data_IF_184984780779
#
_entry.id   IF_184984780779
#
_cell.length_a   1.000
_cell.length_b   1.000
_cell.length_c   1.000
_cell.angle_alpha   90.00
_cell.angle_beta   90.00
_cell.angle_gamma   90.00
#
_symmetry.space_group_name_H-M   'P 1'
#
loop_
_entity.id
_entity.type
_entity.pdbx_description
1 polymer ?
#
# COMPACT_ATOMS: atom_id res chain seq x y z
N UNK A 1 12.19 15.26 31.13
CA UNK A 1 10.66 15.28 31.41
C UNK A 1 9.85 13.88 31.39
N UNK A 2 10.17 13.53 32.46
CA UNK A 2 9.02 12.34 33.04
C UNK A 2 8.34 12.99 34.11
N UNK A 3 7.05 12.31 34.28
CA UNK A 3 6.50 13.11 35.06
C UNK A 3 5.36 13.65 34.61
N UNK A 4 4.74 14.14 33.13
CA UNK A 4 3.26 14.88 32.99
C UNK A 4 2.22 13.91 33.26
N UNK A 5 1.41 14.11 34.47
CA UNK A 5 0.30 13.11 34.89
C UNK A 5 -0.03 12.66 33.82
N UNK A 6 -0.96 13.43 32.81
CA UNK A 6 -1.83 13.60 31.68
C UNK A 6 -1.10 12.65 30.41
N UNK A 7 0.70 12.61 31.12
CA UNK A 7 0.97 11.78 29.62
C UNK A 7 1.15 10.25 30.21
N UNK A 8 1.07 10.26 31.62
CA UNK A 8 1.28 8.88 32.20
C UNK A 8 -0.04 8.23 31.99
N UNK A 9 -1.08 8.92 32.32
CA UNK A 9 -2.47 8.34 32.29
C UNK A 9 -2.72 8.06 30.40
N UNK A 10 -2.45 9.03 29.83
CA UNK A 10 -2.91 8.12 27.88
C UNK A 10 -1.95 7.54 27.91
N UNK A 11 -0.57 7.03 28.49
CA UNK A 11 0.29 6.21 28.23
C UNK A 11 -0.25 4.49 28.71
N UNK A 12 -1.00 4.96 30.11
CA UNK A 12 -1.12 3.51 31.07
C UNK A 12 -2.46 2.92 29.57
N UNK A 13 -3.46 3.97 29.47
CA UNK A 13 -4.80 3.68 28.67
C UNK A 13 -4.62 3.98 27.38
N UNK A 14 -3.50 3.81 26.81
CA UNK A 14 -2.98 3.75 25.13
C UNK A 14 -2.71 2.27 25.02
N UNK A 15 -1.80 1.43 26.24
CA UNK A 15 -1.27 0.78 26.27
C UNK A 15 -2.31 -0.73 26.46
N UNK A 16 -3.19 -0.55 27.71
CA UNK A 16 -3.97 -1.57 27.79
C UNK A 16 -5.09 -1.50 26.76
N UNK A 17 -5.58 -0.45 25.86
CA UNK A 17 -6.43 -0.38 25.09
C UNK A 17 -5.76 -1.32 23.50
N UNK A 18 -4.37 -1.15 23.17
CA UNK A 18 -3.54 -1.94 22.27
C UNK A 18 -3.50 -3.30 22.90
N UNK A 19 -3.03 -3.86 24.18
CA UNK A 19 -3.26 -5.21 24.55
C UNK A 19 -4.23 -5.68 24.81
N UNK A 20 -5.26 -4.78 24.45
CA UNK A 20 -6.83 -5.56 24.59
C UNK A 20 -7.31 -6.18 23.52
N UNK A 21 -6.21 -5.09 22.07
CA UNK A 21 -6.74 -5.34 20.62
C UNK A 21 -6.18 -6.43 20.20
N UNK A 22 -4.80 -6.74 20.57
CA UNK A 22 -3.68 -8.03 20.53
C UNK A 22 -4.75 -8.95 20.88
N UNK A 23 -5.48 -9.39 22.23
CA UNK A 23 -6.32 -10.27 22.50
C UNK A 23 -7.41 -10.62 21.39
N UNK A 24 -7.95 -9.51 20.99
CA UNK A 24 -9.70 -9.76 20.19
C UNK A 24 -8.74 -10.22 18.73
N UNK A 25 -7.55 -9.76 18.41
CA UNK A 25 -6.66 -10.39 17.01
C UNK A 25 -6.68 -12.36 17.19
N UNK A 26 -5.60 -12.21 18.55
CA UNK A 26 -5.60 -13.48 18.87
C UNK A 26 -6.52 -14.66 19.35
N UNK A 27 -7.93 -14.13 19.36
CA UNK A 27 -8.87 -15.19 19.67
C UNK A 27 -9.59 -15.61 18.12
N UNK A 28 -8.93 -14.66 17.25
CA UNK A 28 -9.30 -14.98 15.68
C UNK A 28 -8.27 -15.67 15.10
N UNK A 29 -7.71 -16.24 15.22
CA UNK A 29 -6.54 -17.34 15.54
C UNK A 29 -4.95 -16.25 14.37
N UNK A 30 -5.14 -15.36 15.48
CA UNK A 30 -3.45 -14.40 15.34
C UNK A 30 -3.95 -13.41 13.85
N UNK A 31 -3.10 -12.86 13.49
CA UNK A 31 -3.41 -11.97 12.34
C UNK A 31 -3.84 -12.21 11.19
N UNK A 32 -2.91 -14.06 10.50
CA UNK A 32 -3.94 -14.05 9.52
C UNK A 32 -5.15 -14.45 9.46
N UNK A 33 -5.50 -15.48 10.39
CA UNK A 33 -7.05 -15.40 10.97
C UNK A 33 -7.27 -14.56 10.62
N UNK A 34 -7.66 -13.34 11.82
CA UNK A 34 -8.21 -11.96 11.66
C UNK A 34 -8.24 -11.61 9.91
N UNK A 35 -7.19 -12.03 9.14
CA UNK A 35 -7.15 -11.49 7.92
C UNK A 35 -7.77 -12.03 6.88
N UNK A 36 -8.23 -13.29 7.13
CA UNK A 36 -8.78 -14.01 6.37
C UNK A 36 -10.75 -13.55 7.15
N UNK A 37 -10.86 -13.56 8.10
CA UNK A 37 -12.39 -13.10 8.15
C UNK A 37 -12.97 -11.28 7.84
N UNK A 38 -11.54 -10.74 7.22
CA UNK A 38 -11.49 -9.24 7.31
C UNK A 38 -11.70 -8.61 8.23
N UNK A 39 -11.46 -8.84 9.56
CA UNK A 39 -11.58 -7.99 10.32
C UNK A 39 -11.19 -6.33 10.82
N UNK A 40 -9.43 -6.68 10.58
CA UNK A 40 -9.05 -5.20 10.12
C UNK A 40 -9.46 -4.57 9.49
N UNK A 41 -9.67 -4.99 8.24
CA UNK A 41 -10.81 -4.27 7.10
C UNK A 41 -11.54 -3.26 7.37
N UNK A 42 -12.44 -4.42 7.89
CA UNK A 42 -13.59 -3.73 8.31
C UNK A 42 -13.85 -3.10 9.78
N UNK A 43 -12.57 -3.01 10.47
CA UNK A 43 -12.54 -2.15 11.69
C UNK A 43 -12.35 -0.61 10.91
N UNK A 44 -10.91 -0.80 10.11
CA UNK A 44 -10.93 0.51 9.31
C UNK A 44 -11.72 1.14 8.91
N UNK A 45 -12.29 0.80 7.94
CA UNK A 45 -13.94 1.42 7.19
C UNK A 45 -14.70 1.49 7.77
N UNK A 46 -15.21 0.96 9.28
CA UNK A 46 -16.23 1.34 10.81
C UNK A 46 -15.35 2.45 11.06
N UNK A 47 -14.32 2.56 11.32
CA UNK A 47 -13.97 4.23 11.99
C UNK A 47 -13.57 5.30 11.15
N UNK A 48 -13.22 4.74 9.66
CA UNK A 48 -13.53 6.04 8.81
C UNK A 48 -14.72 6.46 8.31
N UNK A 49 -16.17 5.45 8.26
CA UNK A 49 -17.02 5.86 8.13
C UNK A 49 -17.29 6.65 9.45
N UNK A 50 -17.18 6.53 10.24
CA UNK A 50 -17.40 6.94 11.85
C UNK A 50 -16.82 8.15 11.67
N UNK A 51 -15.92 8.61 11.18
CA UNK A 51 -14.99 9.83 11.37
C UNK A 51 -15.63 11.04 10.31
N UNK A 52 -15.57 10.50 8.71
CA UNK A 52 -16.39 11.23 7.93
C UNK A 52 -17.70 11.44 8.14
N UNK A 53 -18.77 10.81 9.35
CA UNK A 53 -19.92 10.95 9.39
C UNK A 53 -19.72 11.78 10.44
N UNK A 54 -18.93 12.47 11.63
CA UNK A 54 -18.64 13.55 12.32
C UNK A 54 -17.93 14.93 11.70
N UNK A 55 -17.49 14.86 10.80
CA UNK A 55 -16.92 15.37 9.49
C UNK A 55 -17.93 16.36 9.04
N UNK A 56 -18.52 15.56 8.71
CA UNK A 56 -20.04 15.99 7.24
C UNK A 56 -21.00 16.38 8.42
N UNK A 57 -21.15 15.77 9.85
CA UNK A 57 -22.54 16.55 10.39
C UNK A 57 -22.19 17.41 11.71
N UNK A 58 -20.29 18.17 11.55
CA UNK A 58 -20.16 18.98 12.02
C UNK A 58 -19.88 19.18 13.50
N UNK A 59 -20.06 17.75 13.93
CA UNK A 59 -19.53 17.22 15.14
C UNK A 59 -18.10 17.45 15.66
N UNK A 60 -17.33 16.96 14.51
CA UNK A 60 -15.72 17.22 14.75
C UNK A 60 -15.43 18.22 14.09
N UNK A 61 -14.89 19.52 14.32
CA UNK A 61 -14.52 20.71 13.46
C UNK A 61 -13.46 20.53 12.94
N UNK A 62 -13.60 20.85 11.78
CA UNK A 62 -12.25 20.95 10.70
C UNK A 62 -12.74 22.12 10.69
N UNK A 63 -11.34 23.12 10.77
CA UNK A 63 -11.37 24.77 10.32
C UNK A 63 -10.83 24.79 8.86
N UNK A 64 -12.11 25.63 8.22
CA UNK A 64 -11.72 25.90 6.65
C UNK A 64 -12.39 24.53 5.98
N UNK A 65 -13.68 23.81 6.47
CA UNK A 65 -13.68 22.65 6.09
C UNK A 65 -15.32 22.93 6.51
N UNK A 66 -15.93 22.56 7.49
CA UNK A 66 -17.41 22.29 7.89
C UNK A 66 -17.56 23.51 9.12
N UNK A 67 -16.24 24.47 9.39
CA UNK A 67 -16.97 25.63 10.44
C UNK A 67 -15.67 26.59 9.88
N UNK A 68 -15.83 27.72 10.44
CA UNK A 68 -15.02 28.86 9.80
C UNK A 68 -14.57 28.90 8.26
N UNK A 69 -15.58 28.33 7.17
CA UNK A 69 -15.08 28.52 5.90
C UNK A 69 -15.19 30.56 5.81
N UNK A 70 -14.39 30.58 4.30
CA UNK A 70 -14.01 31.99 3.81
C UNK A 70 -15.37 31.99 2.90
N UNK A 71 -16.05 32.94 3.31
CA UNK A 71 -17.41 33.19 1.75
C UNK A 71 -16.95 33.60 0.68
N UNK A 72 -15.58 34.44 0.90
CA UNK A 72 -14.48 35.07 -0.42
C UNK A 72 -14.42 34.26 -0.92
N UNK A 73 -13.65 33.01 -0.77
CA UNK A 73 -12.89 31.87 -1.35
C UNK A 73 -13.81 31.20 -2.69
N UNK A 74 -12.87 31.62 -3.83
CA UNK A 74 -13.01 30.60 -5.19
C UNK A 74 -12.09 29.96 -5.64
N UNK A 75 -12.34 28.57 -4.71
CA UNK A 75 -11.57 27.15 -4.80
C UNK A 75 -11.05 26.79 -5.81
N UNK A 76 -11.84 27.40 -7.26
CA UNK A 76 -11.65 27.37 -8.45
C UNK A 76 -10.23 27.82 -9.14
N UNK A 77 -10.60 29.22 -8.63
CA UNK A 77 -9.59 29.99 -9.13
C UNK A 77 -8.15 29.53 -8.30
N UNK A 78 -8.28 29.60 -7.01
CA UNK A 78 -7.16 28.93 -6.06
C UNK A 78 -6.67 27.51 -6.80
N UNK A 79 -7.32 26.91 -7.18
CA UNK A 79 -7.20 24.94 -7.31
C UNK A 79 -6.69 25.49 -9.07
N UNK A 80 -7.00 26.66 -9.86
CA UNK A 80 -6.17 26.46 -11.33
C UNK A 80 -4.91 27.36 -11.30
N UNK A 81 -4.64 27.91 -10.18
CA UNK A 81 -2.95 28.72 -9.47
C UNK A 81 -2.11 27.61 -9.20
N UNK A 82 -2.73 26.34 -8.74
CA UNK A 82 -1.63 25.27 -8.25
C UNK A 82 -1.04 24.74 -9.24
N UNK A 83 0.39 24.53 -9.55
CA UNK A 83 1.21 23.54 -10.33
C UNK A 83 1.20 22.35 -9.87
N UNK A 84 0.52 21.80 -10.86
CA UNK A 84 0.46 20.08 -10.55
C UNK A 84 1.64 19.20 -11.19
N UNK A 85 2.35 18.61 -10.27
CA UNK A 85 3.69 17.89 -11.05
C UNK A 85 2.72 15.96 -11.67
N UNK A 86 2.89 16.51 -13.22
CA UNK A 86 2.12 14.82 -13.66
C UNK A 86 3.85 14.69 -14.69
N UNK A 87 3.79 13.36 -14.95
CA UNK A 87 4.80 12.97 -16.03
C UNK A 87 4.17 13.29 -17.27
N UNK A 88 5.17 13.74 -17.93
CA UNK A 88 5.60 14.52 -19.51
C UNK A 88 4.86 12.73 -20.27
N UNK A 89 4.33 13.28 -21.43
CA UNK A 89 4.30 12.34 -22.21
C UNK A 89 5.70 11.42 -23.13
N UNK A 90 6.82 12.84 -22.81
CA UNK A 90 8.31 12.49 -22.97
C UNK A 90 9.18 11.01 -22.12
N UNK A 91 8.49 11.40 -21.04
CA UNK A 91 9.31 10.71 -19.75
C UNK A 91 8.59 9.56 -20.17
N UNK A 92 6.99 9.03 -20.72
CA UNK A 92 6.18 7.56 -20.88
C UNK A 92 7.17 7.16 -22.07
N UNK A 93 7.36 7.83 -22.70
CA UNK A 93 8.16 7.00 -24.07
C UNK A 93 9.35 6.63 -24.12
N UNK A 94 10.30 8.07 -23.18
CA UNK A 94 11.76 7.55 -22.87
C UNK A 94 11.45 6.00 -21.84
N UNK A 95 10.64 5.18 -21.03
CA UNK A 95 10.26 4.81 -20.18
C UNK A 95 10.11 3.52 -21.54
N UNK A 96 8.99 3.68 -22.39
CA UNK A 96 8.45 2.40 -23.31
C UNK A 96 9.89 1.94 -23.87
N UNK A 97 10.79 2.82 -24.77
CA UNK A 97 12.07 2.87 -25.50
C UNK A 97 13.02 2.04 -24.41
N UNK A 98 12.97 2.33 -23.38
CA UNK A 98 14.11 1.66 -22.67
C UNK A 98 13.97 0.51 -22.31
N UNK A 99 12.53 0.12 -22.16
CA UNK A 99 11.96 -1.09 -21.80
C UNK A 99 12.04 -2.29 -22.78
N UNK A 100 11.61 -1.69 -24.32
CA UNK A 100 12.02 -1.94 -25.80
C UNK A 100 13.44 -2.80 -25.53
N UNK A 101 14.25 -1.86 -25.58
CA UNK A 101 15.78 -1.73 -25.73
C UNK A 101 16.37 -2.99 -24.57
N UNK A 102 15.85 -2.79 -23.51
CA UNK A 102 16.32 -3.81 -22.59
C UNK A 102 15.77 -5.42 -22.62
N UNK A 103 14.71 -5.85 -23.11
CA UNK A 103 14.56 -6.85 -23.69
C UNK A 103 14.62 -7.37 -24.72
N UNK A 104 14.96 -6.49 -25.64
CA UNK A 104 15.73 -6.83 -26.98
C UNK A 104 16.83 -7.56 -26.67
N UNK A 105 17.88 -6.46 -25.74
CA UNK A 105 19.18 -6.93 -25.52
C UNK A 105 19.34 -8.14 -24.53
N UNK A 106 18.21 -8.58 -24.14
CA UNK A 106 18.61 -10.02 -23.15
C UNK A 106 17.66 -10.82 -23.66
N UNK A 107 16.65 -10.85 -24.92
CA UNK A 107 15.48 -12.33 -25.48
C UNK A 107 16.29 -13.38 -25.06
N UNK A 108 17.55 -13.84 -25.35
CA UNK A 108 18.43 -15.34 -25.79
C UNK A 108 17.77 -15.59 -24.00
N UNK A 109 18.41 -15.15 -22.96
CA UNK A 109 18.66 -14.83 -21.83
C UNK A 109 17.61 -14.62 -20.89
N UNK A 110 16.43 -13.80 -21.03
CA UNK A 110 15.46 -13.81 -20.06
C UNK A 110 15.01 -14.37 -19.94
N UNK A 111 14.45 -15.54 -21.12
CA UNK A 111 13.52 -16.70 -20.94
C UNK A 111 14.10 -18.20 -20.27
N UNK A 112 15.21 -18.57 -20.34
CA UNK A 112 16.05 -19.27 -19.60
C UNK A 112 15.96 -19.10 -17.78
N UNK A 113 16.61 -17.13 -17.82
CA UNK A 113 16.36 -16.73 -16.42
C UNK A 113 14.83 -17.18 -15.35
N UNK A 114 14.01 -17.20 -16.61
CA UNK A 114 12.81 -16.79 -15.64
C UNK A 114 12.29 -18.15 -15.09
N UNK A 115 12.90 -18.98 -16.46
CA UNK A 115 12.77 -20.54 -16.10
C UNK A 115 12.72 -20.92 -14.63
N UNK A 116 14.31 -21.03 -14.19
CA UNK A 116 14.91 -20.67 -13.47
C UNK A 116 14.12 -19.86 -12.15
N UNK A 117 13.68 -18.80 -11.96
CA UNK A 117 13.28 -18.33 -10.87
C UNK A 117 11.75 -19.26 -10.58
N UNK A 118 11.25 -19.71 -11.88
CA UNK A 118 9.91 -20.54 -11.41
C UNK A 118 10.05 -21.74 -10.75
N UNK A 119 11.14 -22.34 -11.05
CA UNK A 119 11.55 -23.74 -10.47
C UNK A 119 12.02 -23.32 -9.12
N UNK A 120 12.92 -22.00 -8.87
CA UNK A 120 13.17 -21.90 -7.54
C UNK A 120 12.18 -21.59 -6.58
N UNK A 121 10.80 -20.77 -7.05
CA UNK A 121 9.97 -20.78 -6.29
C UNK A 121 8.86 -21.72 -6.29
N UNK A 122 8.54 -22.71 -6.88
CA UNK A 122 8.20 -24.40 -6.99
C UNK A 122 8.92 -25.56 -6.18
N UNK A 123 9.98 -25.38 -5.81
CA UNK A 123 11.27 -26.10 -5.01
C UNK A 123 10.81 -25.68 -3.53
N UNK A 124 10.35 -24.83 -3.68
CA UNK A 124 10.85 -23.89 -1.92
C UNK A 124 12.18 -23.15 -1.51
N UNK A 125 12.69 -22.60 -2.41
CA UNK A 125 14.11 -22.06 -2.43
C UNK A 125 14.22 -20.90 -2.16
N UNK A 126 15.30 -20.20 -2.14
CA UNK A 126 15.42 -19.12 -1.74
C UNK A 126 15.05 -18.18 -3.32
N UNK A 127 14.00 -17.56 -3.31
CA UNK A 127 13.41 -16.60 -4.65
C UNK A 127 13.97 -15.63 -4.58
N UNK A 128 14.83 -14.99 -3.49
CA UNK A 128 15.22 -13.63 -3.62
C UNK A 128 16.32 -13.25 -4.25
N UNK A 129 17.28 -15.25 -4.03
CA UNK A 129 18.90 -15.31 -4.42
C UNK A 129 18.62 -15.48 -6.14
N UNK A 130 17.73 -16.20 -6.35
CA UNK A 130 17.79 -16.23 -7.97
C UNK A 130 17.06 -14.62 -8.13
N UNK A 131 16.38 -13.95 -7.86
CA UNK A 131 15.98 -12.38 -8.32
C UNK A 131 16.71 -11.74 -8.26
N UNK A 132 18.35 -11.68 -7.65
CA UNK A 132 19.46 -11.15 -8.22
C UNK A 132 20.07 -11.45 -9.15
N UNK A 133 19.60 -12.80 -10.07
CA UNK A 133 20.72 -12.94 -11.42
C UNK A 133 19.24 -12.87 -12.29
N UNK A 134 17.93 -12.95 -12.07
CA UNK A 134 17.03 -12.48 -12.86
C UNK A 134 16.89 -11.07 -13.32
N UNK A 135 17.03 -10.39 -12.44
CA UNK A 135 16.89 -8.88 -12.60
C UNK A 135 17.63 -8.78 -13.56
N UNK A 136 19.09 -8.97 -13.96
CA UNK A 136 19.95 -8.56 -14.91
C UNK A 136 19.32 -9.10 -16.32
N UNK A 137 18.74 -9.63 -16.72
CA UNK A 137 18.05 -9.82 -17.99
C UNK A 137 16.55 -10.20 -18.09
N UNK A 138 15.87 -9.84 -17.14
CA UNK A 138 14.07 -9.61 -17.37
C UNK A 138 13.64 -8.65 -16.48
N UNK A 139 12.55 -8.02 -17.14
CA UNK A 139 11.87 -6.83 -16.78
C UNK A 139 10.77 -7.13 -15.32
N UNK A 140 10.77 -5.99 -14.59
CA UNK A 140 9.91 -5.97 -13.85
C UNK A 140 8.63 -7.03 -14.20
N UNK A 141 7.91 -6.27 -14.61
CA UNK A 141 6.97 -7.19 -15.74
C UNK A 141 6.75 -8.63 -16.08
N UNK A 142 7.85 -9.15 -16.54
CA UNK A 142 8.09 -10.06 -17.00
C UNK A 142 8.47 -11.35 -15.56
N UNK A 143 9.19 -10.48 -14.35
CA UNK A 143 9.51 -11.18 -13.58
C UNK A 143 8.06 -11.65 -13.21
N UNK A 144 6.85 -10.61 -12.88
CA UNK A 144 6.13 -10.70 -12.10
C UNK A 144 4.76 -11.43 -12.45
N UNK A 145 4.98 -11.82 -14.09
CA UNK A 145 3.95 -12.50 -14.76
C UNK A 145 4.44 -13.99 -14.41
N UNK A 146 5.89 -14.44 -14.49
CA UNK A 146 6.52 -15.71 -14.19
C UNK A 146 6.34 -15.85 -12.95
N UNK A 147 5.87 -15.64 -11.79
CA UNK A 147 5.44 -15.81 -10.63
C UNK A 147 4.18 -15.94 -10.35
N UNK A 148 2.91 -15.16 -10.94
CA UNK A 148 1.89 -15.15 -11.01
C UNK A 148 1.83 -16.81 -11.98
N UNK A 149 2.08 -16.95 -12.64
CA UNK A 149 2.14 -18.72 -13.03
C UNK A 149 2.03 -19.47 -12.28
N UNK A 150 3.17 -19.54 -11.45
CA UNK A 150 3.22 -20.78 -10.33
C UNK A 150 3.12 -20.12 -8.73
N UNK A 151 2.64 -19.08 -8.83
CA UNK A 151 2.44 -18.69 -7.26
C UNK A 151 1.03 -18.02 -7.18
N UNK A 152 -0.03 -18.04 -7.98
CA UNK A 152 -0.97 -17.36 -8.20
C UNK A 152 -1.14 -15.72 -8.56
N UNK A 153 -2.39 -15.27 -8.34
CA UNK A 153 -2.44 -14.34 -8.21
C UNK A 153 -3.12 -13.53 -6.54
N UNK A 154 -3.16 -12.02 -6.25
CA UNK A 154 -3.53 -12.19 -5.05
C UNK A 154 -4.90 -11.82 -5.44
N UNK A 155 -5.99 -12.46 -4.88
CA UNK A 155 -7.58 -12.54 -5.08
C UNK A 155 -7.84 -11.48 -4.10
N UNK A 156 -8.77 -10.41 -4.28
CA UNK A 156 -9.23 -9.32 -3.34
C UNK A 156 -10.16 -10.34 -2.60
N UNK A 157 -10.29 -10.57 -1.27
CA UNK A 157 -11.01 -10.81 -0.44
C UNK A 157 -12.06 -9.72 -0.30
N UNK A 158 -13.32 -10.19 -0.73
CA UNK A 158 -14.64 -9.25 0.00
C UNK A 158 -14.71 -8.92 1.38
#
# INVERSE_FOLDING_TARGET
NQGSFIVEELTDLVEEAVLSEFDRITERGGVLGAMETGYQRSRIQEESMYYEHLKHSGDYPIIGVNTFRNPEADFDAENASLELVRASDEDKQEQLNRLADFKNRHQDESGPALERLKKVALSGGNIFEELMETVKTSSLGQITGALYEVGGQYRRNM
#
